data_IF_789107952775
#
_entry.id   IF_789107952775
#
_cell.length_a   1.000
_cell.length_b   1.000
_cell.length_c   1.000
_cell.angle_alpha   90.00
_cell.angle_beta   90.00
_cell.angle_gamma   90.00
#
_symmetry.space_group_name_H-M   'P 1'
#
loop_
_entity.id
_entity.type
_entity.pdbx_description
1 polymer ?
#
# COMPACT_ATOMS: atom_id res chain seq x y z
N UNK A 1 12.43 28.48 11.51
CA UNK A 1 12.50 27.65 10.41
C UNK A 1 11.76 27.62 9.36
N UNK A 2 10.39 28.28 9.05
CA UNK A 2 9.77 28.90 7.71
C UNK A 2 10.86 29.50 6.89
N UNK A 3 11.39 30.74 7.58
CA UNK A 3 11.98 31.54 6.92
C UNK A 3 13.23 30.66 6.25
N UNK A 4 14.05 30.02 6.94
CA UNK A 4 15.29 29.25 6.22
C UNK A 4 14.41 28.12 5.15
N UNK A 5 13.39 27.58 5.04
CA UNK A 5 13.02 26.39 3.98
C UNK A 5 12.53 27.78 2.77
N UNK A 6 11.95 28.72 3.32
CA UNK A 6 11.59 30.11 2.34
C UNK A 6 13.13 30.37 1.44
N UNK A 7 14.00 30.41 2.28
CA UNK A 7 15.26 31.21 1.68
C UNK A 7 16.11 29.93 0.66
N UNK A 8 16.18 28.90 0.74
CA UNK A 8 16.46 27.71 0.69
C UNK A 8 15.75 27.28 -0.78
N UNK A 9 14.41 27.13 -0.76
CA UNK A 9 13.33 27.09 -1.68
C UNK A 9 13.67 28.54 -3.15
N UNK A 10 13.63 29.36 -3.04
CA UNK A 10 14.00 30.79 -3.63
C UNK A 10 15.51 30.72 -4.42
N UNK A 11 15.83 30.11 -3.41
CA UNK A 11 17.60 29.77 -3.91
C UNK A 11 17.91 28.58 -4.81
N UNK A 12 16.69 27.42 -4.44
CA UNK A 12 17.02 26.40 -5.17
C UNK A 12 16.29 26.78 -6.58
N UNK A 13 14.66 27.44 -6.90
CA UNK A 13 14.50 27.67 -7.85
C UNK A 13 15.52 29.09 -8.57
N UNK A 14 15.75 29.59 -8.55
CA UNK A 14 16.98 30.92 -8.92
C UNK A 14 17.95 29.96 -9.61
N UNK A 15 18.73 29.03 -8.73
CA UNK A 15 19.87 28.10 -9.19
C UNK A 15 18.97 27.30 -10.46
N UNK A 16 17.69 26.66 -10.36
CA UNK A 16 17.62 25.43 -11.50
C UNK A 16 16.56 25.53 -12.05
N UNK A 17 15.93 26.99 -11.80
CA UNK A 17 14.80 27.75 -12.68
C UNK A 17 13.16 26.91 -12.37
N UNK A 18 13.55 25.96 -11.60
CA UNK A 18 12.05 25.61 -11.33
C UNK A 18 12.10 24.54 -10.20
N UNK A 19 11.35 24.34 -9.30
CA UNK A 19 11.23 22.84 -8.59
C UNK A 19 10.20 22.03 -9.06
N UNK A 20 10.65 20.71 -9.36
CA UNK A 20 9.73 19.59 -10.22
C UNK A 20 9.01 19.17 -8.83
N UNK A 21 9.51 18.83 -7.64
CA UNK A 21 8.52 18.48 -6.97
C UNK A 21 8.86 18.95 -5.55
N UNK A 22 8.03 18.96 -4.77
CA UNK A 22 8.27 19.80 -3.25
C UNK A 22 8.11 18.59 -2.52
N UNK A 23 8.27 17.88 -2.66
CA UNK A 23 8.23 15.98 -1.70
C UNK A 23 9.13 16.04 -1.91
N UNK A 24 10.08 15.78 -3.01
CA UNK A 24 11.79 15.58 -3.02
C UNK A 24 12.68 16.69 -2.92
N UNK A 25 12.00 17.98 -3.26
CA UNK A 25 12.60 18.77 -2.38
C UNK A 25 12.62 18.62 -0.94
N UNK A 26 11.83 18.54 0.02
CA UNK A 26 11.51 18.48 1.42
C UNK A 26 12.69 17.22 1.76
N UNK A 27 12.75 16.05 1.29
CA UNK A 27 13.71 15.29 1.02
C UNK A 27 15.32 15.37 1.23
N UNK A 28 15.30 16.30 -0.16
CA UNK A 28 16.41 16.63 0.21
C UNK A 28 17.14 17.67 1.26
N UNK A 29 16.26 18.52 1.53
CA UNK A 29 16.23 19.53 2.57
C UNK A 29 16.45 18.58 3.77
N UNK A 30 16.01 17.44 4.35
CA UNK A 30 15.88 16.54 5.48
C UNK A 30 14.80 17.55 6.45
N UNK A 31 13.53 18.34 5.99
CA UNK A 31 12.24 18.94 6.45
C UNK A 31 10.99 18.20 6.41
N UNK A 32 10.05 18.36 7.42
CA UNK A 32 8.87 17.75 7.06
C UNK A 32 8.48 18.74 5.68
N UNK A 33 7.44 17.75 4.82
CA UNK A 33 6.60 18.17 3.56
C UNK A 33 5.74 19.35 3.73
N UNK A 34 5.20 19.16 4.88
CA UNK A 34 4.05 19.96 5.10
C UNK A 34 4.36 21.37 5.72
N UNK A 35 5.49 21.66 5.99
CA UNK A 35 6.49 23.11 6.36
C UNK A 35 6.49 23.53 5.01
N UNK A 36 7.44 22.31 4.09
CA UNK A 36 7.68 23.62 2.59
C UNK A 36 6.08 23.49 1.67
N UNK A 37 5.06 22.76 2.06
CA UNK A 37 3.66 23.10 1.56
C UNK A 37 3.24 24.60 2.15
N UNK A 38 3.36 24.88 3.28
CA UNK A 38 3.25 25.67 3.63
C UNK A 38 3.85 27.18 3.79
N UNK A 39 5.09 27.52 3.05
CA UNK A 39 6.08 28.07 2.71
C UNK A 39 5.67 28.07 1.08
N UNK A 40 5.40 27.31 0.25
CA UNK A 40 4.86 27.48 -0.95
C UNK A 40 3.73 28.09 -0.84
N UNK A 41 2.80 28.09 -0.05
CA UNK A 41 1.46 28.92 -0.07
C UNK A 41 1.74 30.15 0.85
N UNK A 42 2.60 30.38 1.54
CA UNK A 42 2.92 31.56 1.92
C UNK A 42 3.32 32.56 0.48
N UNK A 43 4.41 32.03 -0.08
CA UNK A 43 4.92 32.36 -1.45
C UNK A 43 4.12 33.03 -2.41
N UNK A 44 3.35 31.78 -2.55
CA UNK A 44 2.32 31.93 -3.64
C UNK A 44 1.11 33.01 -3.35
N UNK A 45 0.76 33.26 -1.81
CA UNK A 45 -0.17 34.39 -1.57
C UNK A 45 0.72 35.65 -1.69
N UNK A 46 1.82 35.55 -1.38
CA UNK A 46 2.84 36.92 -1.79
C UNK A 46 2.53 36.82 -3.39
N UNK A 47 2.15 36.62 -4.09
CA UNK A 47 2.50 36.36 -5.66
C UNK A 47 3.92 36.75 -6.15
N UNK A 48 5.59 35.26 -5.22
CA UNK A 48 6.33 35.34 -5.45
C UNK A 48 6.61 34.52 -6.54
N UNK A 49 5.69 33.39 -6.38
CA UNK A 49 5.74 32.25 -7.17
C UNK A 49 4.23 31.78 -7.43
N UNK A 50 4.54 30.40 -8.48
CA UNK A 50 3.37 30.08 -9.66
C UNK A 50 3.80 28.41 -8.79
N UNK A 51 2.82 27.78 -8.14
CA UNK A 51 2.94 26.44 -8.04
C UNK A 51 1.50 25.41 -8.28
N UNK A 52 2.22 24.32 -9.27
CA UNK A 52 0.94 23.46 -9.42
C UNK A 52 0.35 22.30 -8.71
N UNK A 53 -0.55 21.77 -8.50
CA UNK A 53 -0.64 20.58 -7.66
C UNK A 53 -0.27 19.47 -8.25
N UNK A 54 0.35 18.30 -7.97
CA UNK A 54 0.96 17.18 -8.92
C UNK A 54 0.55 16.19 -7.81
N UNK A 55 0.06 15.01 -8.51
CA UNK A 55 -0.51 13.60 -7.31
C UNK A 55 0.51 12.89 -7.91
N UNK A 56 0.80 11.98 -6.62
CA UNK A 56 2.29 10.83 -7.31
C UNK A 56 1.03 9.76 -6.74
N UNK A 57 1.11 8.75 -7.19
CA UNK A 57 0.16 7.49 -7.18
C UNK A 57 1.23 6.03 -7.34
N UNK A 58 1.97 5.20 -6.37
CA UNK A 58 2.03 3.76 -6.47
C UNK A 58 1.16 2.63 -5.93
N UNK A 59 1.01 1.75 -6.93
CA UNK A 59 0.71 0.75 -6.36
C UNK A 59 1.76 0.14 -5.45
N UNK A 60 0.96 -0.31 -4.11
CA UNK A 60 1.35 -1.05 -3.01
C UNK A 60 0.95 -2.28 -2.42
N UNK A 61 1.80 -2.96 -2.37
CA UNK A 61 1.05 -4.07 -1.96
C UNK A 61 -0.15 -3.47 -0.61
N UNK A 62 -1.33 -4.63 -0.21
CA UNK A 62 -1.63 -4.77 1.24
C UNK A 62 -1.00 -5.27 2.31
N UNK A 63 -1.48 -5.04 3.12
CA UNK A 63 -0.71 -5.86 4.66
C UNK A 63 -1.37 -7.46 4.12
N UNK A 64 -2.03 -7.43 3.74
CA UNK A 64 -2.85 -8.83 3.39
C UNK A 64 -2.09 -9.48 2.33
N UNK A 65 -1.83 -8.67 0.97
CA UNK A 65 -1.02 -9.47 0.07
C UNK A 65 0.48 -9.51 0.28
N UNK A 66 0.88 -9.08 1.71
CA UNK A 66 2.61 -9.31 1.87
C UNK A 66 2.44 -10.83 2.35
N UNK A 67 1.25 -11.55 2.92
CA UNK A 67 1.06 -12.96 3.25
C UNK A 67 1.17 -13.31 2.63
N UNK A 68 0.51 -13.58 1.27
CA UNK A 68 0.27 -14.11 0.00
C UNK A 68 2.02 -14.36 -0.93
N UNK A 69 2.71 -13.08 -0.88
CA UNK A 69 4.06 -13.73 -1.39
C UNK A 69 4.85 -14.66 -1.08
N UNK A 70 4.70 -15.12 0.45
CA UNK A 70 5.11 -16.01 1.38
C UNK A 70 4.79 -17.41 1.37
N UNK A 71 3.56 -17.54 1.67
CA UNK A 71 2.87 -18.17 1.84
C UNK A 71 1.68 -19.31 0.46
N UNK A 72 1.34 -17.74 -0.76
CA UNK A 72 1.28 -18.53 -1.68
C UNK A 72 -0.06 -17.54 -1.46
N UNK A 73 -1.52 -17.66 -2.22
CA UNK A 73 -2.76 -17.16 -2.47
C UNK A 73 -3.55 -18.31 -0.92
N UNK A 74 -4.77 -17.85 -0.74
CA UNK A 74 -5.63 -18.21 -0.15
C UNK A 74 -5.76 -19.40 -0.22
N UNK A 75 -6.27 -19.70 -1.99
CA UNK A 75 -7.36 -20.97 -2.29
C UNK A 75 -5.65 -21.60 -2.24
N UNK A 76 -4.52 -21.45 -2.74
CA UNK A 76 -3.57 -22.42 -2.42
C UNK A 76 -3.10 -23.06 -0.83
N UNK A 77 -2.97 -22.36 -0.22
CA UNK A 77 -2.82 -22.16 1.26
C UNK A 77 -4.10 -23.64 1.76
N UNK A 78 -5.21 -23.19 1.10
CA UNK A 78 -6.33 -23.86 1.45
C UNK A 78 -5.91 -25.56 0.91
N UNK A 79 -6.10 -25.21 -0.27
CA UNK A 79 -5.63 -26.65 -1.05
C UNK A 79 -4.53 -27.58 -0.31
N UNK A 80 -3.40 -26.48 -0.16
CA UNK A 80 -2.43 -27.34 0.55
C UNK A 80 -2.72 -28.38 1.68
N UNK A 81 -3.30 -27.43 2.53
CA UNK A 81 -3.70 -28.17 3.63
C UNK A 81 -4.83 -29.23 3.84
N UNK A 82 -5.39 -29.41 2.72
CA UNK A 82 -6.29 -30.66 2.72
C UNK A 82 -5.55 -32.06 2.21
N UNK A 83 -5.57 -32.71 3.02
CA UNK A 83 -5.42 -34.26 2.80
C UNK A 83 -6.10 -34.95 1.33
N UNK A 84 -5.72 -35.85 0.50
CA UNK A 84 -6.03 -36.77 -0.49
C UNK A 84 -7.35 -37.44 0.25
N UNK A 85 -7.17 -37.89 1.61
CA UNK A 85 -8.22 -38.34 2.63
C UNK A 85 -9.80 -37.23 2.85
N UNK A 86 -9.66 -36.27 1.92
CA UNK A 86 -10.15 -35.05 2.72
C UNK A 86 -9.71 -34.49 3.74
N UNK A 87 -10.38 -33.41 4.45
CA UNK A 87 -10.14 -32.64 5.81
C UNK A 87 -11.44 -32.29 6.22
N UNK A 88 -12.13 -32.54 7.69
CA UNK A 88 -13.41 -31.69 8.33
C UNK A 88 -12.95 -30.74 8.18
N UNK A 89 -14.47 -29.88 7.73
CA UNK A 89 -14.62 -28.24 7.97
C UNK A 89 -13.86 -27.36 9.37
N UNK A 90 -14.66 -28.21 10.55
CA UNK A 90 -14.29 -27.65 11.91
C UNK A 90 -12.66 -27.69 11.88
N UNK A 91 -11.53 -28.62 11.53
CA UNK A 91 -10.44 -28.65 11.72
C UNK A 91 -9.42 -27.78 10.68
N UNK A 92 -10.25 -27.23 9.44
CA UNK A 92 -10.10 -26.54 8.12
C UNK A 92 -9.98 -25.19 8.65
N UNK A 93 -10.71 -24.65 9.37
CA UNK A 93 -11.21 -23.32 10.30
C UNK A 93 -10.20 -23.63 11.15
N UNK A 94 -9.71 -24.30 11.82
CA UNK A 94 -8.39 -23.98 13.06
C UNK A 94 -7.30 -23.83 12.35
N UNK A 95 -6.74 -24.51 11.64
CA UNK A 95 -5.27 -24.61 10.31
C UNK A 95 -5.12 -22.97 10.17
N UNK A 96 -6.56 -22.73 9.62
CA UNK A 96 -6.40 -21.37 8.60
C UNK A 96 -7.75 -20.68 9.70
N UNK A 97 -7.70 -19.88 10.20
CA UNK A 97 -8.58 -19.39 11.01
C UNK A 97 -8.49 -17.71 10.38
N UNK A 98 -9.57 -17.12 10.20
CA UNK A 98 -10.54 -16.09 9.96
C UNK A 98 -10.82 -15.79 8.62
N UNK A 99 -10.53 -15.04 7.66
CA UNK A 99 -10.97 -14.72 6.83
C UNK A 99 -10.30 -14.86 5.46
N UNK A 100 -9.00 -15.45 5.31
CA UNK A 100 -7.74 -16.23 4.43
C UNK A 100 -8.47 -17.54 4.73
N UNK A 101 -8.99 -18.63 5.30
CA UNK A 101 -9.43 -19.67 5.40
C UNK A 101 -10.76 -19.41 4.40
N UNK A 102 -11.90 -18.98 4.84
CA UNK A 102 -13.38 -18.63 3.95
C UNK A 102 -12.75 -18.10 3.11
N UNK A 103 -12.18 -17.04 2.81
CA UNK A 103 -11.98 -16.86 1.30
C UNK A 103 -11.40 -17.66 0.03
N UNK A 104 -10.26 -18.54 0.42
CA UNK A 104 -9.52 -19.36 0.37
C UNK A 104 -10.01 -20.63 -0.51
N UNK A 105 -11.25 -20.78 0.92
CA UNK A 105 -12.12 -21.99 0.94
C UNK A 105 -13.29 -21.76 -0.79
N UNK A 106 -13.94 -20.65 -0.53
CA UNK A 106 -14.43 -20.38 -1.34
C UNK A 106 -14.19 -19.79 -2.84
N UNK A 107 -12.89 -19.54 -3.24
CA UNK A 107 -12.53 -19.74 -4.33
C UNK A 107 -11.73 -21.11 -4.65
N UNK A 108 -11.33 -21.30 -3.73
CA UNK A 108 -10.63 -22.92 -4.01
C UNK A 108 -11.99 -23.69 -5.15
N UNK A 109 -13.36 -23.82 -3.86
CA UNK A 109 -14.52 -24.36 -4.53
C UNK A 109 -14.64 -23.86 -6.17
N UNK A 110 -14.56 -22.63 -6.20
CA UNK A 110 -14.97 -21.24 -7.12
C UNK A 110 -14.21 -22.39 -8.37
N UNK A 111 -12.96 -22.05 -7.85
CA UNK A 111 -11.94 -23.22 -9.26
C UNK A 111 -11.55 -24.71 -9.28
N UNK A 112 -12.76 -25.28 -8.60
CA UNK A 112 -12.83 -26.62 -8.46
C UNK A 112 -11.76 -27.40 -8.17
N UNK A 113 -10.96 -26.60 -7.23
CA UNK A 113 -9.48 -27.29 -6.60
C UNK A 113 -9.92 -28.59 -5.54
N UNK A 114 -11.00 -27.61 -4.78
CA UNK A 114 -11.68 -28.83 -3.95
C UNK A 114 -13.04 -29.02 -3.43
N UNK A 115 -13.74 -30.46 -3.29
CA UNK A 115 -15.12 -30.52 -3.22
C UNK A 115 -15.66 -30.81 -1.89
N UNK A 116 -16.68 -30.97 -1.70
CA UNK A 116 -17.44 -31.39 -0.73
C UNK A 116 -18.22 -32.23 -0.54
N UNK A 117 -17.55 -33.71 0.58
CA UNK A 117 -18.67 -34.68 0.64
C UNK A 117 -19.69 -34.44 1.83
N UNK A 118 -20.88 -34.76 1.54
CA UNK A 118 -21.85 -34.47 2.72
C UNK A 118 -22.32 -35.75 3.05
N UNK A 119 -21.69 -36.69 2.29
CA UNK A 119 -22.55 -38.29 3.03
C UNK A 119 -21.91 -38.47 4.86
N UNK A 120 -21.41 -38.04 5.11
CA UNK A 120 -20.80 -38.40 6.13
C UNK A 120 -21.06 -37.47 7.14
N UNK A 121 -22.33 -36.95 7.47
CA UNK A 121 -22.85 -35.83 8.19
C UNK A 121 -23.03 -36.28 9.85
#
# INVERSE_FOLDING_TARGET
>A
MAEAIETALLKYIQDHGECKDSGDFAKELGVDHLAVVGVIKSLQSSEMIISQDKDHFKWVLTEEAEGYLNNGSPEAQVFNIVPPEGLPMAELKVKLPGELGDIGFKQAMQQKWLGTDKSSG
#
